data_IF_751516687419
#
_entry.id   IF_751516687419
#
_cell.length_a   1.000
_cell.length_b   1.000
_cell.length_c   1.000
_cell.angle_alpha   90.00
_cell.angle_beta   90.00
_cell.angle_gamma   90.00
#
_symmetry.space_group_name_H-M   'P 1'
#
loop_
_entity.id
_entity.type
_entity.pdbx_description
1 polymer ?
#
# COMPACT_ATOMS: atom_id res chain seq x y z
N UNK A 1 28.46 7.78 3.66
CA UNK A 1 28.01 8.99 3.14
C UNK A 1 28.06 9.19 1.89
N UNK A 2 29.18 9.18 1.37
CA UNK A 2 29.21 9.50 -0.14
C UNK A 2 28.14 8.65 -0.61
N UNK A 3 27.52 7.39 -0.81
CA UNK A 3 26.97 6.23 -1.26
C UNK A 3 25.01 7.20 -1.14
N UNK A 4 24.80 7.60 0.11
CA UNK A 4 23.43 8.00 0.59
C UNK A 4 23.17 9.38 -0.35
N UNK A 5 24.34 10.28 -0.31
CA UNK A 5 24.53 11.53 -0.96
C UNK A 5 24.45 11.14 -3.03
N UNK A 6 25.22 10.56 -3.08
CA UNK A 6 25.28 9.93 -4.42
C UNK A 6 23.75 9.72 -4.80
N UNK A 7 22.95 8.70 -4.53
CA UNK A 7 21.50 8.52 -4.40
C UNK A 7 20.93 9.64 -4.49
N UNK A 8 20.82 10.31 -3.55
CA UNK A 8 19.61 12.04 -3.37
C UNK A 8 20.30 12.97 -4.87
N UNK A 9 21.24 12.31 -4.82
CA UNK A 9 22.07 13.61 -6.13
C UNK A 9 21.23 13.27 -7.59
N UNK A 10 21.05 11.96 -7.67
CA UNK A 10 21.10 11.12 -8.59
C UNK A 10 19.46 11.23 -8.92
N UNK A 11 18.12 10.86 -7.85
CA UNK A 11 17.42 11.97 -7.73
C UNK A 11 17.03 13.00 -8.09
N UNK A 12 17.72 13.95 -7.85
CA UNK A 12 17.69 14.89 -8.14
C UNK A 12 18.15 15.50 -9.80
N UNK A 13 18.84 14.83 -10.30
CA UNK A 13 19.44 14.38 -11.99
C UNK A 13 18.41 14.47 -12.69
N UNK A 14 17.66 13.36 -12.26
CA UNK A 14 16.75 12.18 -12.75
C UNK A 14 15.27 13.39 -12.60
N UNK A 15 15.42 13.92 -11.66
CA UNK A 15 13.85 14.69 -11.89
C UNK A 15 14.22 16.09 -12.86
N UNK A 16 15.12 16.93 -12.75
CA UNK A 16 15.89 17.96 -13.73
C UNK A 16 15.65 17.05 -15.28
N UNK A 17 16.16 16.19 -15.38
CA UNK A 17 16.38 15.37 -16.84
C UNK A 17 14.39 15.03 -17.49
N UNK A 18 13.99 14.14 -16.35
CA UNK A 18 12.82 14.02 -16.55
C UNK A 18 11.81 15.62 -17.04
N UNK A 19 11.70 16.58 -15.62
CA UNK A 19 11.32 17.82 -16.42
C UNK A 19 11.30 18.11 -17.76
N UNK A 20 13.20 18.27 -18.08
CA UNK A 20 13.24 19.13 -19.61
C UNK A 20 13.31 18.44 -20.79
N UNK A 21 12.82 16.74 -20.88
CA UNK A 21 12.48 16.38 -21.80
C UNK A 21 10.93 15.88 -21.85
N UNK A 22 9.89 16.51 -20.85
CA UNK A 22 9.15 15.62 -20.73
C UNK A 22 8.62 14.58 -20.61
N UNK A 23 9.24 13.94 -19.68
CA UNK A 23 8.90 12.25 -20.35
C UNK A 23 8.02 11.79 -19.84
N UNK A 24 7.36 12.31 -18.58
CA UNK A 24 5.45 11.89 -18.44
C UNK A 24 4.98 11.61 -19.70
N UNK A 25 4.84 13.49 -19.91
CA UNK A 25 4.09 13.60 -21.29
C UNK A 25 4.42 12.40 -22.17
N UNK A 26 5.62 11.99 -23.19
CA UNK A 26 6.15 11.09 -23.94
C UNK A 26 5.67 9.56 -23.56
N UNK A 27 5.69 9.02 -22.38
CA UNK A 27 5.55 7.84 -22.16
C UNK A 27 4.07 7.71 -21.71
N UNK A 28 3.05 8.89 -21.75
CA UNK A 28 1.70 9.21 -21.68
C UNK A 28 1.41 8.69 -22.87
N UNK A 29 1.60 9.53 -23.95
CA UNK A 29 1.53 9.64 -24.97
C UNK A 29 1.16 8.06 -25.77
N UNK A 30 2.59 7.39 -25.62
CA UNK A 30 2.85 6.20 -25.81
C UNK A 30 2.19 5.23 -25.64
N UNK A 31 2.08 5.07 -23.97
CA UNK A 31 1.27 4.01 -23.23
C UNK A 31 -0.48 4.13 -22.99
N UNK A 32 -0.61 5.40 -23.01
CA UNK A 32 -2.28 5.82 -22.74
C UNK A 32 -3.17 5.03 -24.02
N UNK A 33 -3.06 5.54 -25.58
CA UNK A 33 -3.77 4.99 -26.19
C UNK A 33 -3.88 3.50 -25.92
N UNK A 34 -2.90 2.46 -25.90
CA UNK A 34 -2.70 1.38 -25.66
C UNK A 34 -3.56 0.81 -24.51
N UNK A 35 -3.39 1.38 -23.61
CA UNK A 35 -4.43 0.87 -22.09
C UNK A 35 -5.75 0.98 -22.52
N UNK A 36 -5.65 2.57 -22.73
CA UNK A 36 -7.06 2.43 -23.16
C UNK A 36 -8.22 1.87 -23.91
N UNK A 37 -7.34 1.45 -25.31
CA UNK A 37 -8.41 0.37 -26.25
C UNK A 37 -8.65 -0.89 -25.07
N UNK A 38 -6.98 -1.23 -24.67
CA UNK A 38 -7.27 -2.65 -23.78
C UNK A 38 -8.72 -2.29 -22.62
N UNK A 39 -9.03 -1.40 -22.15
CA UNK A 39 -9.96 -0.82 -21.32
C UNK A 39 -11.32 -1.57 -21.63
N UNK A 40 -11.62 -0.27 -22.75
CA UNK A 40 -12.59 -0.30 -23.53
C UNK A 40 -12.83 -2.19 -24.16
N UNK A 41 -12.09 -2.43 -24.22
CA UNK A 41 -12.08 -4.04 -25.29
C UNK A 41 -12.31 -5.08 -24.14
N UNK A 42 -12.09 -4.75 -22.81
CA UNK A 42 -12.44 -5.35 -21.71
C UNK A 42 -13.47 -5.35 -20.96
N UNK A 43 -14.18 -4.36 -21.59
CA UNK A 43 -15.23 -4.09 -20.81
C UNK A 43 -16.68 -4.87 -20.78
N UNK A 44 -16.95 -5.84 -22.42
CA UNK A 44 -17.66 -6.76 -21.94
C UNK A 44 -17.76 -7.48 -21.45
N UNK A 45 -16.95 -8.51 -20.73
CA UNK A 45 -15.90 -9.17 -19.71
C UNK A 45 -16.95 -8.59 -18.25
N UNK A 46 -16.33 -7.60 -17.97
CA UNK A 46 -17.12 -6.71 -16.83
C UNK A 46 -18.42 -6.97 -16.64
N UNK A 47 -18.81 -6.78 -17.52
CA UNK A 47 -20.56 -6.65 -17.99
C UNK A 47 -21.05 -8.29 -17.53
N UNK A 48 -20.28 -8.97 -18.45
CA UNK A 48 -20.62 -10.51 -18.26
C UNK A 48 -20.53 -11.08 -16.62
N UNK A 49 -19.75 -10.68 -15.90
CA UNK A 49 -19.20 -10.53 -14.78
C UNK A 49 -20.58 -10.13 -14.11
N UNK A 50 -20.93 -8.92 -14.12
CA UNK A 50 -21.58 -8.51 -13.63
C UNK A 50 -22.96 -8.69 -13.66
N UNK A 51 -23.52 -9.75 -14.68
CA UNK A 51 -25.00 -10.48 -14.69
C UNK A 51 -25.05 -11.21 -13.80
N UNK A 52 -24.32 -11.66 -12.70
CA UNK A 52 -24.31 -12.56 -11.46
C UNK A 52 -24.23 -11.42 -10.29
N UNK A 53 -24.80 -10.38 -10.45
CA UNK A 53 -24.66 -9.11 -9.51
C UNK A 53 -25.96 -9.41 -8.32
N UNK A 54 -25.26 -9.81 -6.95
CA UNK A 54 -26.66 -10.34 -5.98
C UNK A 54 -25.87 -9.38 -4.44
N UNK A 55 -26.69 -8.87 -3.58
CA UNK A 55 -26.31 -8.15 -2.53
C UNK A 55 -25.27 -9.01 -1.86
N UNK A 56 -25.45 -9.97 -1.52
CA UNK A 56 -24.69 -10.89 -0.73
C UNK A 56 -23.30 -10.51 -1.24
N UNK A 57 -23.30 -11.39 -3.01
CA UNK A 57 -21.57 -11.37 -3.26
C UNK A 57 -21.67 -9.58 -3.27
N UNK A 58 -22.30 -8.31 -3.33
CA UNK A 58 -21.94 -7.13 -3.47
C UNK A 58 -21.07 -6.65 -1.77
N UNK A 59 -21.86 -7.08 -1.12
CA UNK A 59 -21.46 -7.37 0.26
C UNK A 59 -20.08 -8.13 0.49
N UNK A 60 -20.00 -9.42 -0.11
CA UNK A 60 -18.23 -9.96 0.47
C UNK A 60 -17.29 -9.03 -0.24
N UNK A 61 -17.72 -9.24 -1.84
CA UNK A 61 -16.47 -8.18 -2.72
C UNK A 61 -15.73 -6.42 -1.96
N UNK A 62 -16.97 -6.07 -1.50
CA UNK A 62 -16.82 -4.68 -1.07
C UNK A 62 -16.18 -5.15 0.51
N UNK A 63 -16.61 -6.12 1.36
CA UNK A 63 -15.81 -6.41 2.61
C UNK A 63 -14.37 -6.91 2.19
N UNK A 64 -13.87 -7.76 1.32
CA UNK A 64 -12.91 -8.19 0.93
C UNK A 64 -11.87 -6.78 0.17
N UNK A 65 -12.75 -5.66 -0.39
CA UNK A 65 -12.30 -4.87 -0.56
C UNK A 65 -11.76 -3.71 0.62
N UNK A 66 -12.12 -3.42 1.71
CA UNK A 66 -11.60 -3.23 2.76
C UNK A 66 -10.79 -3.35 3.49
N UNK A 67 -10.49 -4.90 3.71
CA UNK A 67 -8.93 -5.42 4.27
C UNK A 67 -7.58 -5.24 3.39
N UNK A 68 -7.86 -4.03 2.14
CA UNK A 68 -6.50 -3.84 1.22
C UNK A 68 -7.11 -2.25 1.24
N UNK A 69 -7.57 -1.92 1.91
CA UNK A 69 -8.12 -0.27 2.43
C UNK A 69 -7.21 0.68 2.85
N UNK A 70 -7.14 1.92 2.82
CA UNK A 70 -6.32 2.58 3.99
C UNK A 70 -6.96 2.17 5.57
N UNK A 71 -8.22 2.45 6.20
CA UNK A 71 -8.77 1.67 7.05
C UNK A 71 -7.85 0.42 7.63
N UNK A 72 -7.84 -0.31 7.54
CA UNK A 72 -7.27 -1.41 7.10
C UNK A 72 -6.04 -0.97 7.51
N UNK A 73 -4.62 -1.01 6.97
CA UNK A 73 -3.59 -0.66 7.11
C UNK A 73 -3.43 0.29 8.41
N UNK A 74 -4.31 1.04 8.49
CA UNK A 74 -3.99 2.15 9.89
C UNK A 74 -4.29 1.43 11.34
N UNK A 75 -4.96 0.00 10.93
CA UNK A 75 -5.19 -0.28 12.33
C UNK A 75 -4.04 -1.43 12.40
N UNK A 76 -4.04 -2.28 11.20
CA UNK A 76 -3.06 -3.88 10.83
C UNK A 76 -1.62 -3.40 11.31
N UNK A 77 -0.88 -2.17 10.90
CA UNK A 77 0.39 -2.37 10.70
C UNK A 77 0.62 -2.02 11.97
N UNK A 78 -0.20 -1.03 12.81
CA UNK A 78 0.39 -0.86 14.49
C UNK A 78 0.07 -1.89 15.17
N UNK A 79 -0.78 -2.74 15.26
CA UNK A 79 -0.87 -4.05 15.87
C UNK A 79 0.44 -4.99 15.51
N UNK A 80 1.16 -5.15 14.41
CA UNK A 80 2.46 -5.64 14.52
C UNK A 80 3.12 -5.30 15.48
N UNK A 81 3.32 -3.73 15.50
CA UNK A 81 4.26 -3.05 16.32
C UNK A 81 3.84 -3.45 18.11
N UNK A 82 3.06 -3.28 18.22
CA UNK A 82 2.13 -3.92 19.53
C UNK A 82 2.45 -5.11 19.98
N UNK A 83 2.14 -6.01 19.42
CA UNK A 83 2.53 -7.41 19.21
C UNK A 83 4.51 -7.84 19.43
N UNK A 84 5.36 -7.01 19.31
CA UNK A 84 6.56 -7.28 19.35
C UNK A 84 7.17 -7.66 18.20
N UNK A 85 6.59 -7.83 16.81
CA UNK A 85 7.29 -8.10 15.76
C UNK A 85 7.50 -6.62 15.14
N UNK A 86 8.48 -5.93 15.55
CA UNK A 86 9.18 -4.70 15.54
C UNK A 86 9.27 -4.39 14.07
N UNK A 87 10.11 -5.51 13.45
CA UNK A 87 11.31 -5.74 12.08
C UNK A 87 10.35 -5.97 11.22
N UNK A 88 9.05 -6.73 11.39
CA UNK A 88 7.98 -7.26 10.10
C UNK A 88 7.07 -6.28 10.09
N UNK A 89 6.78 -5.56 11.00
CA UNK A 89 5.88 -4.27 11.20
C UNK A 89 6.52 -3.21 10.31
N UNK A 90 7.57 -2.53 10.35
CA UNK A 90 8.64 -1.92 9.74
C UNK A 90 8.90 -1.99 8.08
N UNK A 91 9.33 -3.19 7.83
CA UNK A 91 9.11 -3.78 6.76
C UNK A 91 8.56 -3.40 5.93
N UNK A 92 7.27 -4.18 6.44
CA UNK A 92 6.07 -4.08 5.84
C UNK A 92 4.97 -2.16 5.71
N UNK A 93 5.62 -1.78 6.60
CA UNK A 93 4.71 -0.57 6.22
C UNK A 93 5.84 0.19 5.11
N UNK A 94 7.02 0.47 4.90
CA UNK A 94 8.10 0.52 4.20
C UNK A 94 7.75 -0.04 2.84
N UNK A 95 7.55 -0.97 2.86
CA UNK A 95 7.29 -1.65 1.75
C UNK A 95 6.12 -0.98 1.08
N UNK A 96 4.80 -1.07 1.76
CA UNK A 96 3.16 -0.36 1.58
C UNK A 96 3.26 0.93 0.85
N UNK A 97 4.49 2.20 1.74
CA UNK A 97 4.67 3.24 1.23
C UNK A 97 5.36 3.62 0.06
N UNK A 98 6.35 2.42 -0.45
CA UNK A 98 7.26 2.45 -1.66
C UNK A 98 5.80 1.94 -2.51
N UNK A 99 5.48 0.65 -2.62
CA UNK A 99 4.11 0.26 -3.08
C UNK A 99 3.15 1.36 -3.69
N UNK A 100 2.25 2.18 -2.73
CA UNK A 100 1.59 3.03 -3.33
C UNK A 100 1.89 3.77 -3.82
N UNK A 101 2.95 4.72 -3.12
CA UNK A 101 4.28 5.75 -4.34
C UNK A 101 4.71 5.19 -5.90
N UNK A 102 4.64 4.27 -6.05
CA UNK A 102 4.98 3.61 -7.45
C UNK A 102 3.97 3.32 -8.41
N UNK A 103 3.22 2.87 -7.26
CA UNK A 103 1.63 2.30 -7.86
C UNK A 103 1.13 4.03 -8.60
N UNK A 104 0.80 4.94 -7.63
CA UNK A 104 0.12 5.90 -7.87
C UNK A 104 1.02 6.43 -8.74
N UNK A 105 2.30 6.88 -8.76
CA UNK A 105 3.45 7.58 -10.06
C UNK A 105 2.82 7.07 -11.57
N UNK A 106 2.41 5.34 -11.51
CA UNK A 106 2.63 4.67 -12.90
C UNK A 106 0.86 4.94 -13.07
N UNK A 107 -0.13 5.24 -12.53
CA UNK A 107 -1.20 5.79 -12.57
C UNK A 107 -1.34 7.21 -12.95
N UNK A 108 -1.16 7.68 -12.66
CA UNK A 108 -0.55 9.38 -12.89
C UNK A 108 0.26 9.38 -14.68
N UNK A 109 1.43 8.96 -14.17
CA UNK A 109 1.72 8.73 -16.00
C UNK A 109 1.30 7.97 -16.83
N UNK A 110 0.51 7.38 -16.94
CA UNK A 110 -0.32 6.63 -17.80
C UNK A 110 -1.52 7.16 -18.36
N UNK A 111 -2.44 7.49 -16.49
CA UNK A 111 -3.43 8.38 -17.14
C UNK A 111 -4.62 7.45 -17.47
N UNK A 112 -4.65 6.11 -17.47
CA UNK A 112 -5.56 5.42 -17.94
C UNK A 112 -6.69 5.77 -17.62
N UNK A 113 -8.26 5.73 -17.87
CA UNK A 113 -9.55 5.54 -17.90
C UNK A 113 -9.57 4.82 -17.20
N UNK A 114 -10.88 4.11 -16.03
CA UNK A 114 -11.51 3.69 -15.57
C UNK A 114 -12.31 3.33 -16.81
N UNK A 115 -13.27 1.53 -16.63
CA UNK A 115 -14.47 1.49 -17.01
C UNK A 115 -15.55 2.23 -16.85
N UNK A 116 -16.32 2.79 -18.06
CA UNK A 116 -17.15 3.95 -18.33
C UNK A 116 -18.72 3.56 -17.27
N UNK A 117 -19.02 3.90 -16.60
CA UNK A 117 -20.15 4.36 -15.72
C UNK A 117 -21.20 5.28 -16.46
N UNK A 118 -22.17 4.83 -16.66
CA UNK A 118 -22.51 3.29 -17.43
C UNK A 118 -22.23 3.24 -18.61
N UNK A 119 -22.07 1.86 -19.49
CA UNK A 119 -22.69 1.02 -19.04
C UNK A 119 -22.47 -0.14 -17.97
N UNK A 120 -20.63 0.09 -17.10
CA UNK A 120 -20.93 -0.47 -15.58
C UNK A 120 -21.18 0.06 -14.71
N UNK A 121 -21.90 -0.94 -13.55
CA UNK A 121 -22.10 -0.34 -12.09
C UNK A 121 -21.11 -0.52 -11.74
N UNK A 122 -20.83 1.20 -10.99
CA UNK A 122 -20.00 1.22 -9.54
C UNK A 122 -20.75 1.08 -8.44
N UNK A 123 -19.73 -0.07 -7.55
CA UNK A 123 -19.92 -0.19 -6.41
C UNK A 123 -19.23 0.22 -5.97
N UNK A 124 -19.44 1.30 -4.64
CA UNK A 124 -18.31 1.75 -3.44
C UNK A 124 -19.17 1.67 -2.24
N UNK A 125 -18.31 0.97 -1.09
CA UNK A 125 -18.74 0.66 0.42
C UNK A 125 -18.27 1.63 1.02
N UNK A 126 -17.30 2.31 0.54
CA UNK A 126 -16.67 3.60 2.06
C UNK A 126 -16.79 4.72 1.28
N UNK A 127 -16.47 5.79 2.13
CA UNK A 127 -16.04 7.50 1.42
C UNK A 127 -14.16 7.55 0.41
N UNK A 128 -13.51 6.72 1.19
CA UNK A 128 -12.22 6.01 0.82
C UNK A 128 -12.36 5.16 -0.10
N UNK A 129 -13.49 4.57 -0.85
CA UNK A 129 -13.26 4.10 -2.11
C UNK A 129 -14.03 4.93 -3.19
N UNK A 130 -14.78 5.94 -3.08
CA UNK A 130 -15.09 6.61 -3.81
C UNK A 130 -14.47 7.99 -4.14
N UNK A 131 -14.06 8.35 -3.20
CA UNK A 131 -12.27 9.29 -3.31
C UNK A 131 -11.59 8.31 -4.65
N UNK A 132 -11.15 7.22 -4.01
CA UNK A 132 -10.55 6.31 -4.54
C UNK A 132 -10.90 6.10 -5.91
N UNK A 133 -12.24 5.94 -6.80
CA UNK A 133 -13.16 6.26 -7.65
C UNK A 133 -12.33 7.38 -9.09
N UNK A 134 -12.10 8.31 -8.25
CA UNK A 134 -11.49 9.61 -9.27
C UNK A 134 -9.92 9.26 -9.53
N UNK A 135 -9.37 8.61 -9.07
CA UNK A 135 -8.02 8.16 -9.90
C UNK A 135 -7.92 7.58 -10.62
N UNK A 136 -6.72 7.39 -11.22
CA UNK A 136 -6.93 6.27 -12.76
C UNK A 136 -6.73 4.90 -12.06
N UNK A 137 -7.11 4.07 -13.75
CA UNK A 137 -7.81 2.62 -13.12
C UNK A 137 -6.30 1.85 -13.20
N UNK A 138 -5.13 1.99 -13.77
CA UNK A 138 -3.88 1.15 -13.94
C UNK A 138 -2.69 2.22 -13.51
N UNK A 139 -2.08 0.86 -12.21
CA UNK A 139 -2.28 -0.64 -11.92
C UNK A 139 -3.58 -0.09 -10.63
N UNK A 140 -4.28 -1.39 -10.45
CA UNK A 140 -4.99 -1.49 -9.59
C UNK A 140 -4.14 -1.65 -7.77
N UNK A 141 -4.52 -0.35 -7.71
CA UNK A 141 -3.36 -0.34 -6.12
C UNK A 141 -4.15 -1.62 -5.06
N UNK A 142 -5.42 -1.96 -5.39
CA UNK A 142 -5.81 -3.45 -4.16
C UNK A 142 -5.03 -4.49 -4.85
N UNK A 143 -5.01 -4.72 -5.95
CA UNK A 143 -3.91 -6.12 -6.34
C UNK A 143 -2.70 -6.08 -6.04
N UNK A 144 -2.17 -4.67 -6.59
CA UNK A 144 -0.92 -4.58 -5.98
C UNK A 144 -0.17 -4.23 -4.72
N UNK A 145 -1.12 -4.32 -3.86
CA UNK A 145 -1.08 -3.74 -2.10
C UNK A 145 -1.37 -5.43 -1.60
N UNK A 146 -2.19 -6.39 -2.06
CA UNK A 146 -2.84 -7.51 -1.56
C UNK A 146 -1.37 -8.44 -1.78
N UNK A 147 -0.46 -8.04 -3.24
CA UNK A 147 0.74 -9.42 -3.50
C UNK A 147 1.58 -8.50 -2.43
N UNK A 148 1.71 -7.08 -2.00
CA UNK A 148 3.25 -6.87 -1.40
C UNK A 148 2.87 -7.15 0.00
N UNK A 149 1.53 -6.79 0.42
CA UNK A 149 1.30 -7.18 1.88
C UNK A 149 1.24 -8.90 2.29
N UNK A 150 0.75 -9.99 1.35
CA UNK A 150 1.18 -11.38 1.38
C UNK A 150 2.60 -11.79 0.93
N UNK A 151 3.25 -11.20 0.06
CA UNK A 151 4.73 -11.72 0.09
C UNK A 151 5.71 -11.43 1.60
N UNK A 152 5.83 -10.69 1.89
CA UNK A 152 6.83 -10.53 3.18
C UNK A 152 6.61 -11.75 3.91
N UNK A 153 5.33 -11.49 5.14
CA UNK A 153 5.57 -12.59 5.63
C UNK A 153 5.09 -13.87 5.43
N UNK A 154 5.23 -14.52 4.11
CA UNK A 154 5.35 -15.63 3.49
C UNK A 154 6.51 -16.16 3.23
N UNK A 155 7.68 -14.96 3.06
CA UNK A 155 9.14 -15.72 3.03
C UNK A 155 9.85 -15.50 4.46
N UNK A 156 9.38 -14.83 5.33
CA UNK A 156 9.99 -13.98 6.54
C UNK A 156 9.44 -14.64 7.97
N UNK A 157 8.09 -15.17 7.92
CA UNK A 157 7.37 -15.71 8.86
C UNK A 157 8.25 -16.61 10.03
N UNK A 158 9.04 -16.00 10.87
CA UNK A 158 9.12 -17.14 12.64
C UNK A 158 7.70 -17.43 13.06
N UNK A 159 7.50 -18.72 13.59
CA UNK A 159 6.34 -19.28 14.20
C UNK A 159 5.69 -18.64 14.24
N UNK A 160 5.96 -17.63 15.75
CA UNK A 160 5.19 -16.51 16.32
C UNK A 160 4.46 -15.44 15.48
N UNK A 161 4.79 -15.19 14.13
CA UNK A 161 3.84 -14.50 13.47
C UNK A 161 2.71 -14.93 12.64
N UNK A 162 2.74 -16.75 13.18
CA UNK A 162 1.26 -17.02 12.09
C UNK A 162 -0.09 -16.56 13.27
N UNK A 163 0.43 -16.59 14.67
CA UNK A 163 -0.75 -16.87 15.67
C UNK A 163 -1.81 -15.42 16.27
N UNK A 164 -0.30 -14.35 15.72
CA UNK A 164 -0.95 -13.27 15.78
C UNK A 164 -2.02 -12.57 14.90
N UNK A 165 -1.58 -12.96 13.85
CA UNK A 165 -2.47 -12.25 11.96
C UNK A 165 -3.83 -12.90 12.42
N UNK A 166 -4.25 -13.21 13.52
CA UNK A 166 -5.63 -14.10 13.46
C UNK A 166 -6.86 -13.46 13.28
N UNK A 167 -6.40 -12.10 12.76
CA UNK A 167 -7.76 -11.01 12.52
C UNK A 167 -7.69 -11.15 10.95
N UNK A 168 -6.65 -10.78 10.50
CA UNK A 168 -6.27 -10.66 9.01
C UNK A 168 -6.32 -12.19 8.50
N UNK A 169 -5.53 -13.43 9.03
CA UNK A 169 -5.87 -14.80 8.88
C UNK A 169 -7.00 -15.30 9.24
N UNK A 170 -7.66 -14.86 9.96
CA UNK A 170 -9.27 -14.99 10.25
C UNK A 170 -10.16 -15.15 8.97
N UNK A 171 -9.90 -14.72 7.55
CA UNK A 171 -10.44 -14.74 6.12
C UNK A 171 -9.17 -15.42 5.17
N UNK A 172 -7.94 -15.48 5.94
CA UNK A 172 -6.89 -16.29 5.27
C UNK A 172 -6.18 -17.68 5.58
N UNK A 173 -6.55 -18.08 6.82
CA UNK A 173 -5.96 -18.92 7.90
C UNK A 173 -6.00 -19.88 8.61
N UNK A 174 -7.06 -20.34 8.97
CA UNK A 174 -7.87 -21.73 10.04
C UNK A 174 -7.44 -22.55 9.66
N UNK A 175 -6.80 -22.92 8.38
CA UNK A 175 -5.87 -24.59 8.16
C UNK A 175 -4.97 -23.93 7.84
N UNK A 176 -4.09 -22.65 7.77
CA UNK A 176 -2.79 -23.02 7.85
C UNK A 176 -2.20 -22.87 8.94
N UNK A 177 -2.31 -22.51 10.17
CA UNK A 177 -2.16 -22.43 11.43
C UNK A 177 -1.65 -23.87 12.03
N UNK A 178 -3.67 -24.39 11.74
CA UNK A 178 -3.72 -25.71 12.13
C UNK A 178 -3.35 -26.83 11.34
N UNK A 179 -2.56 -26.75 10.49
CA UNK A 179 -2.07 -27.65 9.44
C UNK A 179 -0.39 -27.74 9.65
N UNK A 180 0.31 -26.20 9.63
CA UNK A 180 1.59 -26.01 10.44
C UNK A 180 1.63 -27.15 11.90
N UNK A 181 0.53 -26.54 12.50
CA UNK A 181 0.64 -26.90 14.38
C UNK A 181 0.23 -28.73 14.08
N UNK A 182 -0.64 -28.88 12.93
CA UNK A 182 -0.88 -30.30 13.44
C UNK A 182 0.74 -31.19 12.04
N UNK A 183 0.72 -30.35 11.71
CA UNK A 183 2.77 -31.31 10.58
C UNK A 183 4.09 -30.95 11.65
N UNK A 184 4.01 -30.19 12.34
CA UNK A 184 4.45 -29.33 13.56
C UNK A 184 4.91 -30.78 14.19
N UNK A 185 3.48 -31.29 14.16
CA UNK A 185 3.04 -32.52 15.43
C UNK A 185 3.37 -34.24 14.59
N UNK A 186 3.19 -34.09 12.95
CA UNK A 186 3.31 -35.18 12.49
C UNK A 186 4.56 -35.16 11.35
N UNK A 187 5.63 -34.88 11.66
CA UNK A 187 6.95 -34.75 11.19
C UNK A 187 6.64 -35.31 9.46
N UNK A 188 5.90 -34.46 8.88
CA UNK A 188 5.95 -34.58 7.17
C UNK A 188 5.76 -33.13 6.23
N UNK A 189 7.14 -33.38 5.59
CA UNK A 189 6.78 -32.45 4.23
C UNK A 189 7.31 -31.41 4.39
N UNK A 190 8.05 -30.19 4.52
CA UNK A 190 7.72 -28.86 4.59
C UNK A 190 7.17 -27.91 3.17
N UNK A 191 7.67 -28.67 1.91
CA UNK A 191 7.21 -28.54 0.89
C UNK A 191 5.43 -28.89 0.67
N UNK A 192 4.96 -29.44 1.19
CA UNK A 192 3.57 -29.39 1.19
C UNK A 192 2.76 -28.11 2.11
N UNK A 193 3.22 -27.72 2.75
CA UNK A 193 2.96 -26.85 3.53
C UNK A 193 3.40 -25.43 2.50
N UNK A 194 4.53 -25.07 2.34
CA UNK A 194 4.54 -24.25 1.09
C UNK A 194 3.38 -24.17 -0.02
N UNK A 195 3.25 -25.57 -0.78
CA UNK A 195 2.34 -25.38 -1.90
C UNK A 195 0.92 -25.06 -1.64
N UNK A 196 0.87 -25.16 -0.31
CA UNK A 196 -0.35 -25.03 0.37
C UNK A 196 -0.65 -23.53 0.31
N UNK A 197 0.34 -22.82 1.31
CA UNK A 197 0.37 -21.57 1.41
C UNK A 197 0.67 -20.60 0.05
N UNK A 198 0.99 -21.07 -0.61
CA UNK A 198 1.23 -20.56 -2.12
C UNK A 198 -0.29 -20.48 -2.76
N UNK A 199 -0.88 -21.73 -3.05
CA UNK A 199 -2.51 -21.66 -3.50
C UNK A 199 -3.41 -20.59 -2.50
N UNK A 200 -3.33 -21.02 -1.42
CA UNK A 200 -4.08 -19.92 -0.70
C UNK A 200 -3.92 -18.22 -0.80
N UNK A 201 -2.16 -18.32 -1.05
CA UNK A 201 -2.02 -16.22 -1.43
C UNK A 201 -2.74 -16.14 -2.91
N UNK A 202 -2.00 -17.26 -3.48
CA UNK A 202 -2.61 -17.25 -4.75
C UNK A 202 -4.41 -16.86 -4.77
N UNK A 203 -5.12 -17.46 -4.31
CA UNK A 203 -6.70 -17.77 -4.62
C UNK A 203 -6.93 -16.19 -3.65
N UNK A 204 -6.35 -16.10 -2.33
CA UNK A 204 -6.86 -14.61 -2.15
C UNK A 204 -6.41 -13.52 -3.09
N UNK A 205 -5.31 -13.33 -3.72
CA UNK A 205 -5.23 -11.91 -5.06
C UNK A 205 -5.84 -12.30 -5.98
N UNK A 206 -6.34 -13.37 -6.38
CA UNK A 206 -7.32 -13.65 -7.84
C UNK A 206 -8.49 -13.17 -7.31
N UNK A 207 -9.10 -13.53 -5.92
CA UNK A 207 -10.31 -13.05 -5.04
C UNK A 207 -10.70 -11.62 -5.41
N UNK A 208 -9.56 -11.10 -4.67
CA UNK A 208 -9.26 -9.33 -4.71
C UNK A 208 -9.52 -8.87 -6.17
N UNK A 209 -8.78 -9.45 -7.13
CA UNK A 209 -8.41 -8.83 -8.74
C UNK A 209 -9.94 -8.92 -9.12
N UNK A 210 -11.03 -10.26 -9.00
CA UNK A 210 -11.84 -10.62 -9.38
C UNK A 210 -12.90 -9.63 -8.89
N UNK A 211 -12.68 -9.62 -7.35
CA UNK A 211 -13.64 -8.42 -6.41
C UNK A 211 -13.96 -6.74 -7.30
N UNK A 212 -12.08 -6.05 -7.72
CA UNK A 212 -12.50 -5.21 -7.99
C UNK A 212 -13.02 -5.11 -9.36
N UNK A 213 -12.95 -6.22 -10.22
CA UNK A 213 -13.65 -6.57 -11.61
C UNK A 213 -15.36 -6.38 -11.42
N UNK A 214 -15.60 -7.01 -10.41
CA UNK A 214 -16.93 -7.09 -10.23
C UNK A 214 -17.82 -5.91 -9.55
N UNK A 215 -16.92 -5.13 -8.46
CA UNK A 215 -17.71 -4.01 -8.31
C UNK A 215 -17.35 -2.86 -9.19
N UNK A 216 -16.93 -2.99 -10.67
CA UNK A 216 -17.08 -2.17 -11.59
C UNK A 216 -15.81 -1.03 -11.22
N UNK A 217 -14.66 -1.19 -10.79
CA UNK A 217 -13.61 -0.18 -10.25
C UNK A 217 -12.50 -0.09 -11.27
N UNK A 218 -12.38 -1.64 -11.94
CA UNK A 218 -10.85 -1.85 -12.72
C UNK A 218 -11.56 -3.25 -13.96
N UNK A 219 -10.30 -2.85 -14.95
CA UNK A 219 -10.58 -3.51 -15.84
C UNK A 219 -9.53 -5.03 -15.41
N UNK A 220 -9.53 -5.47 -16.14
CA UNK A 220 -8.71 -7.04 -16.86
C UNK A 220 -7.33 -6.70 -16.52
N UNK A 221 -7.12 -5.55 -17.32
CA UNK A 221 -5.59 -5.27 -17.56
C UNK A 221 -4.97 -4.14 -16.39
N UNK A 222 -6.17 -3.50 -15.87
CA UNK A 222 -5.19 -3.03 -14.68
C UNK A 222 -4.97 -4.15 -13.07
N UNK A 223 -5.83 -5.06 -13.17
CA UNK A 223 -5.24 -6.59 -12.47
C UNK A 223 -3.99 -6.90 -12.76
N UNK A 224 -3.79 -7.47 -14.02
CA UNK A 224 -2.75 -7.64 -14.74
C UNK A 224 -1.66 -6.98 -14.39
N UNK A 225 -1.66 -5.79 -15.06
CA UNK A 225 -0.80 -4.42 -14.26
C UNK A 225 -0.02 -4.50 -12.54
N UNK A 226 -1.51 -4.68 -12.10
CA UNK A 226 -1.34 -5.06 -10.21
C UNK A 226 -0.63 -5.99 -10.17
N UNK A 227 -0.85 -7.22 -10.94
CA UNK A 227 0.04 -8.36 -10.13
C UNK A 227 1.59 -8.18 -10.32
N UNK A 228 1.48 -7.79 -11.87
CA UNK A 228 2.94 -8.00 -12.46
C UNK A 228 4.14 -6.60 -11.77
N UNK A 229 3.46 -5.70 -11.50
CA UNK A 229 4.22 -4.54 -10.86
C UNK A 229 4.46 -5.16 -9.56
N UNK A 230 3.13 -5.63 -8.58
CA UNK A 230 3.73 -5.85 -6.91
C UNK A 230 4.39 -7.08 -7.37
N UNK A 231 4.31 -8.44 -8.40
CA UNK A 231 5.62 -8.58 -8.30
C UNK A 231 6.80 -8.50 -8.50
N UNK A 232 6.78 -7.44 -8.77
CA UNK A 232 7.93 -6.50 -9.25
C UNK A 232 8.97 -6.22 -8.01
N UNK A 233 8.17 -5.16 -7.33
CA UNK A 233 7.72 -4.30 -6.41
C UNK A 233 8.58 -5.11 -5.05
N UNK A 234 7.87 -6.65 -5.03
CA UNK A 234 8.13 -7.45 -3.82
C UNK A 234 9.45 -8.06 -4.00
N UNK A 235 9.72 -8.38 -5.15
CA UNK A 235 10.91 -9.29 -5.44
C UNK A 235 12.60 -8.07 -5.37
N UNK A 236 12.20 -6.98 -5.78
CA UNK A 236 13.19 -6.17 -5.33
C UNK A 236 13.27 -5.77 -4.08
N UNK A 237 11.94 -5.69 -2.98
CA UNK A 237 11.92 -5.00 -1.65
C UNK A 237 12.72 -6.31 -1.48
N UNK A 238 12.65 -7.58 -1.01
CA UNK A 238 13.22 -8.78 -0.62
C UNK A 238 14.75 -8.79 -0.69
N UNK A 239 15.14 -8.28 -2.15
CA UNK A 239 16.68 -8.18 -2.13
C UNK A 239 17.31 -6.78 -1.12
N UNK A 240 16.49 -5.70 -1.74
CA UNK A 240 17.03 -4.30 -0.75
C UNK A 240 16.63 -4.36 0.74
N UNK A 241 15.45 -4.81 1.08
CA UNK A 241 14.96 -4.75 2.68
C UNK A 241 15.77 -4.73 3.90
N UNK A 242 16.87 -5.62 3.81
CA UNK A 242 17.64 -5.74 4.42
C UNK A 242 18.91 -4.93 5.16
N UNK A 243 19.21 -4.39 3.69
CA UNK A 243 20.15 -3.12 3.74
C UNK A 243 19.59 -1.46 4.06
N UNK A 244 18.22 -1.77 3.96
CA UNK A 244 17.51 -0.52 4.72
C UNK A 244 17.26 -0.60 5.86
N UNK A 245 16.78 -1.99 6.31
CA UNK A 245 16.63 -2.00 7.78
C UNK A 245 18.13 -2.07 8.50
N UNK A 246 18.88 -2.69 7.90
CA UNK A 246 20.22 -2.00 8.73
C UNK A 246 20.66 -0.60 9.17
N UNK A 247 20.30 0.00 7.92
CA UNK A 247 20.76 1.87 7.82
C UNK A 247 19.97 2.26 8.37
N UNK A 248 18.48 1.81 8.75
CA UNK A 248 17.47 2.62 9.57
C UNK A 248 18.24 2.51 10.88
N UNK A 249 18.58 0.96 11.33
CA UNK A 249 18.97 0.80 12.82
C UNK A 249 19.77 1.52 13.12
N UNK A 250 21.39 1.37 12.26
CA UNK A 250 22.47 1.75 12.80
C UNK A 250 23.31 2.42 11.89
N UNK A 251 22.79 3.07 10.95
CA UNK A 251 23.22 4.13 9.97
C UNK A 251 23.20 5.72 10.66
N UNK A 252 24.22 6.03 10.01
CA UNK A 252 24.69 7.96 10.08
C UNK A 252 23.92 8.14 9.06
N UNK A 253 23.27 9.96 10.02
CA UNK A 253 22.29 10.95 9.02
C UNK A 253 20.71 10.19 8.61
N UNK A 254 20.48 9.06 9.18
CA UNK A 254 19.24 8.44 8.78
C UNK A 254 17.94 9.21 8.32
N UNK A 255 17.93 9.92 9.56
CA UNK A 255 16.59 11.36 9.75
C UNK A 255 17.31 12.45 8.42
N UNK A 256 18.11 13.19 8.00
CA UNK A 256 18.07 13.74 7.12
C UNK A 256 18.58 13.10 5.52
N UNK A 257 19.08 11.84 5.57
CA UNK A 257 18.72 11.23 4.18
C UNK A 257 17.30 11.33 4.23
N UNK A 258 16.51 10.34 5.42
CA UNK A 258 15.16 10.43 4.69
C UNK A 258 13.89 11.55 4.86
N UNK A 259 14.33 12.67 5.40
CA UNK A 259 13.74 13.79 5.14
C UNK A 259 14.08 14.55 4.02
N UNK A 260 15.02 14.61 3.71
CA UNK A 260 16.19 14.38 1.61
C UNK A 260 15.35 14.11 1.10
N UNK A 261 15.27 12.87 1.19
CA UNK A 261 14.24 11.77 0.32
C UNK A 261 13.04 12.22 0.15
N UNK A 262 12.32 12.27 1.18
CA UNK A 262 10.86 12.61 0.80
C UNK A 262 10.69 13.79 0.46
N UNK A 263 11.40 15.06 0.37
CA UNK A 263 11.09 16.28 0.07
C UNK A 263 11.71 16.35 -1.55
N UNK A 264 12.66 15.05 -2.13
CA UNK A 264 12.86 15.01 -3.50
C UNK A 264 11.69 14.43 -4.15
N UNK A 265 11.12 13.20 -3.40
CA UNK A 265 10.22 12.59 -4.00
C UNK A 265 8.40 13.38 -4.34
N UNK A 266 8.40 14.12 -3.69
CA UNK A 266 7.42 15.38 -3.61
C UNK A 266 7.37 16.38 -5.12
N UNK A 267 8.46 16.32 -5.86
CA UNK A 267 8.92 17.09 -6.59
C UNK A 267 9.32 16.08 -8.34
N UNK A 268 9.80 14.67 -7.61
CA UNK A 268 9.97 13.74 -8.44
C UNK A 268 8.43 13.09 -9.25
N UNK A 269 7.55 13.25 -8.31
CA UNK A 269 5.97 12.59 -8.58
C UNK A 269 5.44 13.53 -10.05
N UNK A 270 5.01 12.72 -10.54
CA UNK A 270 4.51 12.81 -12.16
C UNK A 270 3.35 13.63 -11.84
N UNK A 271 2.77 14.75 -13.03
CA UNK A 271 2.06 15.36 -12.70
C UNK A 271 1.23 14.72 -13.83
N UNK A 272 -0.10 14.76 -13.19
CA UNK A 272 -1.31 14.09 -13.87
C UNK A 272 -1.96 14.64 -14.68
N UNK A 273 -2.83 13.96 -15.62
CA UNK A 273 -3.54 14.83 -17.22
C UNK A 273 -4.43 15.78 -16.50
N UNK A 274 -5.50 14.99 -15.49
CA UNK A 274 -6.54 15.54 -15.04
C UNK A 274 -5.97 15.71 -13.64
N UNK A 275 -6.48 16.52 -12.76
CA UNK A 275 -6.53 16.83 -10.86
C UNK A 275 -6.54 15.69 -10.43
N UNK A 276 -6.13 15.21 -9.57
CA UNK A 276 -6.47 13.77 -8.84
C UNK A 276 -6.17 13.71 -7.42
N UNK A 277 -6.71 13.02 -6.63
CA UNK A 277 -6.54 12.84 -4.88
C UNK A 277 -5.20 12.42 -4.54
N UNK A 278 -4.54 11.89 -5.67
CA UNK A 278 -3.00 10.87 -6.07
C UNK A 278 -1.62 11.70 -4.90
N UNK A 279 -2.12 13.21 -5.31
CA UNK A 279 -0.79 13.10 -5.16
C UNK A 279 -0.97 13.97 -3.27
N UNK A 280 -2.04 13.97 -2.74
CA UNK A 280 -2.68 14.18 -1.10
C UNK A 280 -2.00 12.75 -0.31
N UNK A 281 -2.53 11.54 -1.13
CA UNK A 281 -2.05 10.11 -0.37
C UNK A 281 -0.53 9.87 -0.14
N UNK A 282 0.22 10.25 -1.95
CA UNK A 282 1.81 9.69 -1.65
C UNK A 282 1.86 10.84 -0.96
N UNK A 283 1.70 11.78 -0.13
CA UNK A 283 2.34 13.07 0.32
C UNK A 283 2.08 12.25 2.07
N UNK A 284 0.75 12.43 1.94
CA UNK A 284 0.20 11.29 3.48
C UNK A 284 1.71 10.22 4.01
N UNK A 285 1.36 8.95 2.66
CA UNK A 285 2.38 7.92 2.42
C UNK A 285 3.86 8.76 3.21
N UNK A 286 4.48 9.05 2.50
CA UNK A 286 6.10 9.64 2.31
C UNK A 286 5.97 10.22 3.81
N UNK A 287 4.95 10.77 4.72
CA UNK A 287 4.88 11.46 6.18
C UNK A 287 4.92 9.98 7.01
N UNK A 288 4.09 9.13 6.89
CA UNK A 288 4.39 7.71 7.58
C UNK A 288 5.42 7.28 7.38
N UNK A 289 5.88 7.20 6.11
CA UNK A 289 7.92 6.38 6.23
C UNK A 289 8.38 6.89 6.94
N UNK A 290 8.49 8.78 6.72
CA UNK A 290 9.80 9.61 7.38
C UNK A 290 9.07 9.46 8.61
N UNK A 291 7.90 9.34 9.63
CA UNK A 291 7.83 8.91 11.04
C UNK A 291 8.26 7.72 11.14
N UNK A 292 7.69 6.61 10.80
CA UNK A 292 8.51 5.19 11.06
C UNK A 292 10.11 5.29 11.21
N UNK A 293 10.45 6.00 9.84
CA UNK A 293 12.07 6.07 10.06
C UNK A 293 12.45 6.80 11.42
N UNK A 294 12.14 7.87 11.42
CA UNK A 294 12.37 8.61 12.46
C UNK A 294 12.34 7.99 14.31
N UNK A 295 11.21 7.92 14.33
CA UNK A 295 10.58 7.31 15.41
C UNK A 295 11.42 6.13 15.78
N UNK A 296 11.83 5.30 15.12
CA UNK A 296 12.51 4.05 14.94
C UNK A 296 14.17 4.17 15.66
N UNK A 297 14.52 4.85 14.47
CA UNK A 297 16.09 5.65 14.69
C UNK A 297 16.05 6.04 16.26
N UNK A 298 15.13 6.47 16.67
CA UNK A 298 15.39 7.40 18.10
C UNK A 298 15.01 6.49 18.82
N UNK A 299 14.36 5.51 19.00
CA UNK A 299 13.83 4.83 19.58
C UNK A 299 14.13 3.04 19.42
N UNK A 300 14.96 2.56 18.75
CA UNK A 300 14.97 1.20 18.08
C UNK A 300 15.74 0.50 19.52
N UNK A 301 16.74 0.98 20.28
CA UNK A 301 17.41 0.33 21.50
C UNK A 301 16.40 0.18 22.57
N UNK A 302 15.34 0.64 22.43
CA UNK A 302 14.71 1.04 23.95
C UNK A 302 13.19 0.09 23.53
N UNK A 303 12.64 0.02 22.43
CA UNK A 303 10.95 -0.19 21.93
C UNK A 303 11.37 -1.15 20.92
N UNK A 304 11.96 -0.83 20.11
CA UNK A 304 11.78 -1.61 18.77
C UNK A 304 13.04 -2.53 18.21
N UNK A 305 13.93 -3.13 18.95
CA UNK A 305 14.93 -4.00 18.94
C UNK A 305 14.12 -5.83 18.58
N UNK A 306 14.76 -6.73 18.33
CA UNK A 306 14.22 -7.76 17.70
C UNK A 306 14.09 -8.39 19.25
N UNK A 307 14.38 -8.64 20.46
CA UNK A 307 14.68 -9.11 21.93
C UNK A 307 13.30 -8.39 22.71
N UNK A 308 12.25 -6.99 22.00
CA UNK A 308 10.79 -7.03 22.66
C UNK A 308 10.14 -7.98 22.80
N UNK A 309 9.93 -7.98 24.41
CA UNK A 309 8.38 -8.90 24.37
C UNK A 309 7.52 -9.18 23.58
N UNK A 310 7.56 -10.42 22.33
CA UNK A 310 5.99 -10.81 22.11
C UNK A 310 4.77 -11.19 22.76
N UNK A 311 3.88 -10.79 21.97
CA UNK A 311 2.34 -11.69 22.39
C UNK A 311 2.92 -13.01 22.66
N UNK A 312 2.40 -13.50 23.92
CA UNK A 312 1.97 -15.31 24.49
C UNK A 312 3.49 -15.37 24.86
N UNK A 313 4.49 -14.17 25.00
CA UNK A 313 5.92 -14.49 25.67
C UNK A 313 5.32 -14.23 27.43
N UNK A 314 6.10 -14.70 28.39
CA UNK A 314 5.92 -14.08 29.56
C UNK A 314 6.47 -13.17 29.86
N UNK A 315 6.59 -12.29 28.89
CA UNK A 315 7.43 -10.43 29.43
C UNK A 315 6.27 -9.68 28.95
N UNK A 316 5.32 -10.52 28.28
CA UNK A 316 3.91 -9.68 27.84
C UNK A 316 2.27 -10.06 28.29
N UNK A 317 1.90 -9.74 29.27
CA UNK A 317 0.59 -10.34 29.86
C UNK A 317 -0.63 -9.83 28.57
N UNK A 318 -1.39 -10.91 28.74
CA UNK A 318 -2.87 -10.14 27.80
C UNK A 318 -3.52 -9.02 28.13
N UNK A 319 -3.32 -8.35 29.59
CA UNK A 319 -3.79 -7.20 29.76
C UNK A 319 -2.58 -5.81 29.50
N UNK A 320 -1.29 -6.33 29.41
CA UNK A 320 -0.53 -5.47 29.12
C UNK A 320 -0.76 -5.07 27.60
N UNK A 321 -1.21 -5.94 26.87
CA UNK A 321 -1.10 -5.84 25.12
C UNK A 321 -2.61 -4.79 25.60
N UNK A 322 -3.97 -5.61 26.10
CA UNK A 322 -5.10 -4.45 25.90
C UNK A 322 -4.75 -3.25 26.23
N UNK A 323 -3.75 -3.13 27.01
CA UNK A 323 -3.83 -1.38 27.30
C UNK A 323 -2.82 -0.82 26.20
N UNK A 324 -1.94 -1.60 25.33
CA UNK A 324 -1.45 -1.19 24.32
C UNK A 324 -2.32 -0.49 22.80
N UNK A 325 -3.52 -1.60 23.05
CA UNK A 325 -4.50 -1.33 22.19
C UNK A 325 -4.80 -0.26 22.48
N UNK A 326 -5.92 -0.32 23.79
CA UNK A 326 -6.37 0.77 23.74
C UNK A 326 -6.44 1.92 24.27
N UNK A 327 -4.92 2.18 24.32
CA UNK A 327 -4.10 3.59 24.41
C UNK A 327 -3.43 4.16 22.78
N UNK A 328 -3.35 2.68 22.31
CA UNK A 328 -2.55 2.91 20.84
C UNK A 328 -3.89 3.77 19.73
N UNK A 329 -4.79 2.49 19.44
CA UNK A 329 -6.05 3.11 18.54
C UNK A 329 -6.37 4.33 18.86
N UNK A 330 -7.05 5.05 19.78
CA UNK A 330 -7.07 6.44 20.11
C UNK A 330 -6.16 7.15 19.65
N UNK A 331 -4.68 7.39 20.03
CA UNK A 331 -3.70 7.71 19.69
C UNK A 331 -3.79 8.09 18.34
N UNK A 332 -3.58 7.02 17.17
CA UNK A 332 -3.35 7.12 15.72
C UNK A 332 -4.32 7.47 14.87
N UNK A 333 -5.59 7.34 16.01
CA UNK A 333 -6.78 8.05 15.16
C UNK A 333 -6.59 9.97 15.84
N UNK A 334 -6.09 10.09 16.44
CA UNK A 334 -6.42 11.41 16.88
C UNK A 334 -5.38 12.28 16.22
N UNK A 335 -4.18 11.60 16.39
CA UNK A 335 -2.79 11.99 15.62
C UNK A 335 -3.63 12.03 13.92
N UNK A 336 -3.77 11.09 13.53
CA UNK A 336 -4.54 11.20 11.84
C UNK A 336 -5.45 12.72 11.68
N UNK A 337 -6.50 12.51 12.41
CA UNK A 337 -7.43 13.10 12.53
C UNK A 337 -6.42 14.81 12.58
N UNK A 338 -5.74 15.17 13.42
CA UNK A 338 -5.30 16.42 13.64
C UNK A 338 -4.65 16.79 12.46
N UNK A 339 -3.33 15.64 11.99
CA UNK A 339 -2.63 16.26 11.18
C UNK A 339 -3.30 16.09 9.67
N UNK A 340 -4.09 15.29 9.50
CA UNK A 340 -4.79 15.15 8.00
C UNK A 340 -5.39 16.97 8.19
N UNK A 341 -6.02 17.36 9.15
CA UNK A 341 -6.92 18.84 9.07
C UNK A 341 -5.42 20.17 8.93
N UNK A 342 -5.12 19.85 9.79
CA UNK A 342 -3.27 20.44 9.51
C UNK A 342 -2.65 20.80 8.50
N UNK A 343 -2.67 19.23 8.05
CA UNK A 343 -1.94 18.77 6.27
C UNK A 343 -2.56 20.15 5.48
N UNK A 344 -4.50 19.84 5.35
CA UNK A 344 -4.91 20.67 4.02
C UNK A 344 -4.74 21.98 4.63
N UNK A 345 -4.57 22.79 5.19
CA UNK A 345 -4.11 23.87 5.56
C UNK A 345 -2.68 24.49 5.32
N UNK A 346 -1.68 23.49 5.37
CA UNK A 346 -0.23 24.25 5.35
C UNK A 346 0.30 23.97 3.96
N UNK A 347 -0.36 22.53 3.33
CA UNK A 347 0.41 21.99 2.02
C UNK A 347 -0.46 23.23 1.01
N UNK A 348 -0.94 23.88 0.77
CA UNK A 348 -1.60 24.93 -0.15
C UNK A 348 -0.27 25.99 0.01
N UNK A 349 -0.03 26.65 0.96
CA UNK A 349 0.84 27.53 1.28
C UNK A 349 1.82 26.90 1.02
N UNK A 350 2.53 25.80 1.81
CA UNK A 350 3.91 25.73 1.32
C UNK A 350 4.27 25.03 -0.17
N UNK A 351 2.78 24.54 -0.81
CA UNK A 351 3.37 24.61 -2.32
C UNK A 351 3.15 25.58 -3.21
N UNK A 352 2.16 26.68 -2.85
CA UNK A 352 2.67 27.72 -3.67
C UNK A 352 3.70 29.11 -3.52
N UNK A 353 4.20 28.41 -2.23
CA UNK A 353 5.80 29.32 -1.61
C UNK A 353 6.75 28.56 -2.54
N UNK A 354 6.73 27.11 -2.22
CA UNK A 354 8.19 26.47 -2.40
C UNK A 354 7.91 26.00 -4.13
N UNK A 355 6.68 26.96 -4.73
CA UNK A 355 6.79 26.38 -6.66
C UNK A 355 6.53 24.83 -7.22
N UNK A 356 5.84 23.92 -6.29
CA UNK A 356 5.69 22.64 -6.11
C UNK A 356 4.60 22.68 -6.83
N UNK A 357 4.12 22.24 -8.72
CA UNK A 357 3.27 22.31 -9.15
C UNK A 357 1.86 20.71 -8.19
N UNK A 358 1.29 21.27 -7.62
CA UNK A 358 0.43 20.83 -6.38
C UNK A 358 -1.22 21.04 -8.07
N UNK A 359 -1.42 19.89 -8.61
CA UNK A 359 -2.43 19.50 -9.57
C UNK A 359 -3.35 18.47 -8.57
N UNK A 360 -4.19 19.17 -7.68
CA UNK A 360 -4.67 17.62 -6.38
C UNK A 360 -5.99 18.53 -6.65
N UNK A 361 -7.11 17.71 -6.93
CA UNK A 361 -9.14 17.81 -7.03
C UNK A 361 -9.11 18.41 -6.14
N UNK A 362 -9.22 18.27 -4.29
CA UNK A 362 -9.11 18.64 -3.29
C UNK A 362 -9.41 20.17 -2.78
N UNK A 363 -8.50 21.02 -3.76
CA UNK A 363 -8.47 22.07 -3.53
C UNK A 363 -9.24 23.20 -3.97
N UNK A 364 -9.86 22.54 -5.47
CA UNK A 364 -10.75 23.24 -5.85
C UNK A 364 -12.56 22.57 -5.97
N UNK A 365 -13.33 23.25 -5.60
CA UNK A 365 -14.47 22.68 -5.51
C UNK A 365 -14.78 21.68 -7.10
N UNK A 366 -15.04 20.70 -6.24
CA UNK A 366 -15.53 19.17 -7.20
C UNK A 366 -16.63 19.64 -7.77
N UNK A 367 -16.54 20.63 -9.16
CA UNK A 367 -17.95 20.14 -9.93
C UNK A 367 -18.85 19.11 -10.46
N UNK A 368 -19.72 18.98 -9.96
CA UNK A 368 -20.49 17.16 -9.66
C UNK A 368 -19.91 16.65 -11.05
N UNK A 369 -19.57 15.33 -10.87
CA UNK A 369 -19.79 13.81 -11.72
C UNK A 369 -19.51 12.80 -11.28
N UNK A 370 -21.24 13.12 -10.53
CA UNK A 370 -21.75 11.81 -10.14
C UNK A 370 -21.86 10.57 -11.27
N UNK A 371 -21.82 9.87 -10.77
CA UNK A 371 -22.31 8.29 -10.76
C UNK A 371 -23.40 7.88 -9.70
#
# INVERSE_FOLDING_TARGET
>A
METTTFFLCGIAFWILISSKLNLTLKLRSLTQPWVSHSVISGTPIILKIQKYQHTHFDAFFSLLSCFVSVPFYTAFLPLLFWTGHCKLARQMTLLMAFCDYTGNCIKDVVSAPRPSCPPVRRVTATKDEEDNAMEYGLPSSHTLNTVCLSGIPCTRASEDICSLLSIYFYLKGAVQYLLHYVLAYTGNNVAFAEIIGFTMVSLVVGLIGLGRIYLGMHSLIDIISGLALGLGILTIWLYVSEYIDNFIVSGQNVISFWAALCFLLLFAYPTPELPTPSFEYHTAFNGVALGIVIGIHQTFQQFHHEDVARIFSPDLTIPAFVGRLLLGIPTILVVKFCTKALAKWILPILANTLGIPIKSTSYIPAEGHGC
#
